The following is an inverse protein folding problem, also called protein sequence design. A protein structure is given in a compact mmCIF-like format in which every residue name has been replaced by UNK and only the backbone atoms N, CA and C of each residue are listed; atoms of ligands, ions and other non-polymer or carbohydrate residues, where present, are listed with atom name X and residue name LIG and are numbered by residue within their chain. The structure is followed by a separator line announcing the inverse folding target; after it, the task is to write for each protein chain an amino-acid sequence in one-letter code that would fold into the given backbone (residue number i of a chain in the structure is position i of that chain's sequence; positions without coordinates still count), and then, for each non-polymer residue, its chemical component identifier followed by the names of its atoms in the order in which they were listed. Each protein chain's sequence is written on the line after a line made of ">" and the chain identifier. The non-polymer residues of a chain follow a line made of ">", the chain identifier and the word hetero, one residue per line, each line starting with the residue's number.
data_IF_562993347826
#
_entry.id   IF_562993347826
#
_cell.length_a   1.000
_cell.length_b   1.000
_cell.length_c   1.000
_cell.angle_alpha   90.00
_cell.angle_beta   90.00
_cell.angle_gamma   90.00
#
_symmetry.space_group_name_H-M   'P 1'
#
loop_
_entity.id
_entity.type
_entity.pdbx_description
1 polymer ?
#
# COMPACT_ATOMS: atom_id res chain seq x y z
N UNK A 1 -12.92 20.23 -3.93
CA UNK A 1 -12.01 20.83 -2.99
C UNK A 1 -11.04 20.69 -3.88
N UNK A 2 -10.15 21.91 -4.31
CA UNK A 2 -8.88 21.94 -5.05
C UNK A 2 -8.08 20.93 -3.71
N UNK A 3 -6.63 20.29 -4.36
CA UNK A 3 -6.00 19.51 -3.39
C UNK A 3 -4.79 20.29 -2.69
N UNK A 4 -4.93 20.51 -1.69
CA UNK A 4 -4.26 21.45 -0.77
C UNK A 4 -3.51 20.86 -0.76
N UNK A 5 -2.25 21.92 -1.21
CA UNK A 5 -0.89 21.85 -1.04
C UNK A 5 -0.02 20.96 0.28
N UNK A 6 0.40 20.22 0.52
CA UNK A 6 1.17 19.23 1.49
C UNK A 6 1.94 19.73 2.58
N UNK A 7 2.39 20.53 2.61
CA UNK A 7 2.83 21.55 3.09
C UNK A 7 1.67 22.13 4.12
N UNK A 8 0.82 22.74 3.15
CA UNK A 8 -0.42 23.67 3.85
C UNK A 8 -1.66 22.87 4.14
N UNK A 9 -1.33 21.68 4.34
CA UNK A 9 -2.10 20.19 5.16
C UNK A 9 -1.46 20.53 6.10
N UNK A 10 0.10 20.06 6.48
CA UNK A 10 0.73 19.52 7.24
C UNK A 10 0.32 20.34 8.61
N UNK A 11 0.72 21.59 8.31
CA UNK A 11 0.61 22.71 8.65
C UNK A 11 -0.76 23.11 9.27
N UNK A 12 -1.81 22.78 8.62
CA UNK A 12 -3.13 22.83 9.63
C UNK A 12 -3.40 21.73 10.09
N UNK A 13 -2.93 20.55 10.37
CA UNK A 13 -3.01 19.66 10.95
C UNK A 13 -2.31 19.41 12.15
N UNK A 14 -1.31 20.07 11.93
CA UNK A 14 -0.31 20.29 13.36
C UNK A 14 -0.97 21.81 14.54
N UNK A 15 -2.24 22.94 13.46
CA UNK A 15 -2.94 23.59 14.45
C UNK A 15 -4.54 22.78 14.74
N UNK A 16 -4.31 21.54 14.87
CA UNK A 16 -5.61 21.06 15.19
C UNK A 16 -7.18 21.07 14.28
N UNK A 17 -6.96 21.82 13.02
CA UNK A 17 -8.21 22.50 12.30
C UNK A 17 -9.07 20.76 11.94
N UNK A 18 -10.14 20.98 12.32
CA UNK A 18 -11.03 19.75 11.91
C UNK A 18 -10.83 19.32 10.39
N UNK A 19 -11.25 20.46 9.50
CA UNK A 19 -11.60 21.11 8.26
C UNK A 19 -10.45 19.93 7.22
N UNK A 20 -9.22 20.27 8.03
CA UNK A 20 -7.69 19.33 7.66
C UNK A 20 -7.50 17.92 7.76
N UNK A 21 -8.30 17.89 9.02
CA UNK A 21 -8.43 16.38 9.69
C UNK A 21 -9.03 15.73 8.84
N UNK A 22 -10.20 15.94 8.53
CA UNK A 22 -11.63 15.17 7.60
C UNK A 22 -10.69 14.94 6.02
N UNK A 23 -10.36 15.96 5.42
CA UNK A 23 -9.53 16.29 4.15
C UNK A 23 -8.55 15.42 4.47
N UNK A 24 -7.70 15.09 5.19
CA UNK A 24 -6.74 14.20 5.45
C UNK A 24 -7.07 12.57 5.50
N UNK A 25 -7.70 12.70 6.22
CA UNK A 25 -8.37 11.11 6.39
C UNK A 25 -9.27 10.91 5.00
N UNK A 26 -10.27 11.58 4.80
CA UNK A 26 -10.79 11.04 3.02
C UNK A 26 -9.73 10.81 2.11
N UNK A 27 -8.52 11.66 1.82
CA UNK A 27 -7.81 11.93 1.15
C UNK A 27 -6.84 10.19 1.62
N UNK A 28 -6.60 9.17 2.63
CA UNK A 28 -5.70 8.56 2.75
C UNK A 28 -6.39 7.36 3.39
N UNK A 29 -7.72 7.43 3.76
CA UNK A 29 -8.56 6.42 3.94
C UNK A 29 -8.71 5.00 3.32
N UNK A 30 -9.47 5.21 2.33
CA UNK A 30 -9.31 3.71 1.58
C UNK A 30 -7.98 3.07 1.12
N UNK A 31 -6.68 3.93 1.19
CA UNK A 31 -5.38 3.51 0.80
C UNK A 31 -4.65 2.67 2.25
N UNK A 32 -5.05 3.09 2.97
CA UNK A 32 -4.33 3.00 4.53
C UNK A 32 -5.66 1.80 5.10
N UNK A 33 -6.50 2.12 4.73
CA UNK A 33 -7.52 0.87 4.91
C UNK A 33 -7.15 -0.91 4.21
N UNK A 34 -7.05 -0.40 2.94
CA UNK A 34 -6.50 -1.38 1.72
C UNK A 34 -5.23 -1.90 2.45
N UNK A 35 -4.21 -1.44 2.70
CA UNK A 35 -3.14 -1.81 3.56
C UNK A 35 -3.43 -2.60 4.45
N UNK A 36 -4.17 -2.16 5.61
CA UNK A 36 -4.62 -2.85 7.05
C UNK A 36 -5.12 -3.85 6.89
N UNK A 37 -5.97 -4.32 5.90
CA UNK A 37 -6.97 -5.38 5.61
C UNK A 37 -5.85 -6.39 4.95
N UNK A 38 -4.79 -5.88 4.22
CA UNK A 38 -4.00 -7.13 4.09
C UNK A 38 -3.25 -7.89 4.97
N UNK A 39 -2.89 -6.92 5.63
CA UNK A 39 -2.36 -7.11 7.32
C UNK A 39 -2.50 -7.52 8.16
N UNK A 40 -3.92 -7.48 8.64
CA UNK A 40 -4.98 -8.15 9.48
C UNK A 40 -5.63 -9.11 8.65
N UNK A 41 -6.10 -9.35 7.74
CA UNK A 41 -6.53 -10.45 7.07
C UNK A 41 -8.29 -10.65 7.52
N UNK A 42 -8.43 -9.98 8.01
CA UNK A 42 -10.27 -9.59 8.83
C UNK A 42 -10.38 -7.93 8.48
N UNK A 43 -11.83 -7.98 8.32
CA UNK A 43 -12.49 -6.33 8.19
C UNK A 43 -12.19 -5.71 9.76
N UNK A 44 -12.88 -6.20 11.12
CA UNK A 44 -12.99 -6.04 11.84
C UNK A 44 -11.44 -5.18 12.40
N UNK A 45 -10.87 -6.31 12.57
CA UNK A 45 -9.02 -5.66 12.81
C UNK A 45 -8.18 -4.70 11.74
N UNK A 46 -9.12 -4.35 10.63
CA UNK A 46 -8.68 -3.48 9.98
C UNK A 46 -9.08 -2.20 10.23
N UNK A 47 -10.58 -2.24 10.62
CA UNK A 47 -11.43 -0.90 10.94
C UNK A 47 -10.61 -0.25 12.48
N UNK A 48 -10.64 -1.56 12.94
CA UNK A 48 -9.74 -1.03 14.64
C UNK A 48 -8.24 -0.43 14.47
N UNK A 49 -7.58 -0.64 13.32
CA UNK A 49 -6.37 -0.57 13.22
C UNK A 49 -6.20 0.50 12.41
N UNK A 50 -7.38 0.55 11.49
CA UNK A 50 -7.52 2.41 10.89
C UNK A 50 -7.31 3.51 11.46
N UNK A 51 -8.63 3.19 13.18
CA UNK A 51 -8.90 3.64 13.86
C UNK A 51 -7.39 4.33 14.59
N UNK A 52 -6.84 3.13 14.50
CA UNK A 52 -5.68 4.32 15.17
C UNK A 52 -4.65 4.16 14.75
N UNK A 53 -4.71 4.67 13.30
CA UNK A 53 -3.59 4.84 13.02
C UNK A 53 -4.07 6.51 12.79
N UNK A 54 -5.46 6.95 12.38
CA UNK A 54 -5.18 8.16 12.24
C UNK A 54 -5.41 9.17 13.86
N UNK A 55 -6.01 8.28 15.17
CA UNK A 55 -5.78 8.87 16.42
C UNK A 55 -3.87 9.06 16.39
N UNK A 56 -3.06 7.95 15.92
CA UNK A 56 -1.83 8.25 16.10
C UNK A 56 -1.39 9.16 15.38
N UNK A 57 -1.82 9.39 14.32
CA UNK A 57 -1.38 10.35 13.41
C UNK A 57 -1.69 11.90 14.13
N UNK A 58 -3.10 11.93 14.33
CA UNK A 58 -3.42 13.16 15.62
C UNK A 58 -1.95 13.46 16.54
N UNK A 59 -2.43 12.58 17.19
CA UNK A 59 -1.32 12.94 18.64
C UNK A 59 0.18 12.49 17.49
N UNK A 60 0.70 12.69 16.93
CA UNK A 60 2.25 12.72 16.32
C UNK A 60 2.25 13.36 15.23
N UNK A 61 1.30 14.15 14.88
CA UNK A 61 1.72 14.93 13.93
C UNK A 61 2.65 15.91 14.05
N UNK A 62 2.88 16.87 15.30
CA UNK A 62 3.75 17.49 15.76
C UNK A 62 5.14 16.92 15.22
N UNK A 63 5.48 16.00 15.61
CA UNK A 63 6.06 14.98 16.05
C UNK A 63 7.36 14.75 14.28
N UNK A 64 5.84 14.92 13.43
CA UNK A 64 6.50 15.11 11.66
C UNK A 64 7.21 16.02 11.68
N UNK A 65 8.86 16.03 10.71
CA UNK A 65 9.96 17.19 10.90
C UNK A 65 10.02 17.20 9.49
N UNK A 66 8.97 16.59 8.15
CA UNK A 66 8.97 16.62 7.14
C UNK A 66 10.21 16.27 6.16
N UNK A 67 11.09 15.23 6.74
CA UNK A 67 12.21 14.87 6.29
C UNK A 67 11.69 13.48 5.40
N UNK A 68 10.60 13.19 4.85
CA UNK A 68 9.56 12.47 4.39
C UNK A 68 8.68 13.37 4.05
N UNK A 69 8.37 12.45 2.81
CA UNK A 69 6.72 12.39 2.29
C UNK A 69 5.91 12.22 3.50
N UNK A 70 4.39 12.99 3.77
CA UNK A 70 3.66 13.13 4.90
C UNK A 70 3.26 11.11 4.35
N UNK A 71 2.78 10.82 3.30
CA UNK A 71 2.03 9.49 2.64
C UNK A 71 3.19 8.29 3.49
N UNK A 72 4.42 8.61 3.62
CA UNK A 72 5.45 7.59 3.75
C UNK A 72 5.54 7.55 5.50
N UNK A 73 5.14 8.97 5.80
CA UNK A 73 4.96 8.83 7.80
C UNK A 73 3.89 7.87 8.04
N UNK A 74 3.04 7.96 7.23
CA UNK A 74 1.02 7.62 7.41
C UNK A 74 1.68 6.07 7.49
N UNK A 75 2.11 5.70 6.47
CA UNK A 75 2.28 3.54 6.33
C UNK A 75 2.82 3.24 7.18
N UNK A 76 4.47 3.99 7.92
CA UNK A 76 4.78 3.34 8.73
C UNK A 76 4.05 3.04 9.98
N UNK A 77 3.02 4.22 10.36
CA UNK A 77 2.30 4.26 11.46
C UNK A 77 1.47 3.23 10.92
N UNK A 78 1.02 2.88 10.12
CA UNK A 78 -0.15 2.12 9.33
C UNK A 78 0.31 0.46 9.60
N UNK A 79 1.54 0.27 9.38
CA UNK A 79 2.20 -0.79 9.33
C UNK A 79 2.71 -1.34 10.71
N UNK A 80 2.88 -0.34 11.63
CA UNK A 80 3.16 -0.52 13.11
C UNK A 80 2.26 -1.22 13.99
N UNK A 81 0.42 0.05 13.39
CA UNK A 81 -0.32 -0.37 14.09
C UNK A 81 -1.02 -1.99 13.73
N UNK A 82 -0.47 -2.23 12.44
CA UNK A 82 -1.64 -3.38 12.14
C UNK A 82 -0.56 -4.45 12.84
N UNK A 83 1.03 -4.39 13.29
CA UNK A 83 1.71 -5.94 13.61
C UNK A 83 1.53 -5.72 14.81
N UNK A 84 1.55 -4.53 15.74
CA UNK A 84 1.54 -4.36 17.04
C UNK A 84 -0.09 -5.32 17.68
N UNK A 85 -1.69 -4.85 16.75
CA UNK A 85 -2.90 -5.46 16.45
C UNK A 85 -2.38 -7.18 16.57
N UNK A 86 -1.66 -7.60 15.69
CA UNK A 86 -1.22 -9.21 15.15
C UNK A 86 -0.43 -9.36 16.64
N UNK A 87 0.20 -8.95 16.81
CA UNK A 87 1.27 -9.55 17.87
C UNK A 87 0.21 -9.65 19.79
N UNK A 88 -0.80 -8.95 19.11
CA UNK A 88 -1.66 -8.83 20.42
C UNK A 88 -2.90 -9.94 20.53
N UNK A 89 -2.87 -10.68 19.00
CA UNK A 89 -4.17 -11.74 19.06
C UNK A 89 -3.61 -12.75 19.86
N UNK A 90 -4.59 -13.64 20.77
CA UNK A 90 -4.36 -14.65 21.24
C UNK A 90 -3.78 -15.94 20.26
N UNK A 91 -2.57 -16.33 20.40
CA UNK A 91 -2.14 -17.94 19.87
C UNK A 91 -3.26 -18.97 19.72
N UNK A 92 -3.92 -19.20 19.26
CA UNK A 92 -4.88 -20.06 19.34
C UNK A 92 -3.52 -21.15 19.55
N UNK A 93 -3.58 -21.75 20.78
CA UNK A 93 -3.19 -23.40 20.52
C UNK A 93 -3.41 -24.20 19.71
N UNK A 94 -2.63 -24.26 18.56
CA UNK A 94 -3.30 -25.84 17.53
C UNK A 94 -3.51 -26.91 19.05
N UNK A 95 -4.93 -27.36 19.02
CA UNK A 95 -5.00 -28.80 18.95
C UNK A 95 -4.74 -29.64 18.21
N UNK A 96 -3.92 -30.91 18.16
CA UNK A 96 -3.58 -31.17 17.39
C UNK A 96 -4.94 -32.73 17.28
N UNK A 97 -6.01 -31.68 16.44
CA UNK A 97 -6.94 -33.16 16.29
C UNK A 97 -6.64 -34.21 14.94
N UNK A 98 -6.58 -35.32 15.40
CA UNK A 98 -6.37 -36.35 14.21
C UNK A 98 -7.50 -36.18 13.78
N UNK A 99 -7.76 -36.65 12.19
CA UNK A 99 -8.55 -37.48 11.23
C UNK A 99 -10.06 -37.70 11.41
N UNK A 100 -10.30 -37.62 10.20
CA UNK A 100 -11.58 -37.65 9.20
C UNK A 100 -12.62 -36.31 9.34
N UNK A 101 -13.11 -35.90 8.49
CA UNK A 101 -14.33 -35.42 7.78
C UNK A 101 -13.51 -35.26 6.14
N UNK A 102 -14.89 -35.42 5.49
CA UNK A 102 -14.37 -35.13 3.81
C UNK A 102 -14.52 -34.42 3.13
N UNK A 103 -14.78 -34.27 2.05
CA UNK A 103 -14.05 -32.95 1.15
C UNK A 103 -14.65 -31.82 1.07
N UNK A 104 -13.75 -30.81 0.61
CA UNK A 104 -14.18 -30.10 0.49
C UNK A 104 -14.88 -28.81 -0.22
N UNK A 105 -16.04 -27.95 0.55
CA UNK A 105 -16.49 -27.24 -0.10
C UNK A 105 -16.33 -25.68 -0.09
N UNK A 106 -15.84 -24.61 -0.77
CA UNK A 106 -14.81 -23.63 -0.50
C UNK A 106 -15.27 -22.43 -0.11
N UNK A 107 -14.46 -21.19 0.68
CA UNK A 107 -14.61 -20.12 0.41
C UNK A 107 -13.10 -19.45 0.25
N UNK A 108 -12.55 -19.55 -0.72
CA UNK A 108 -11.21 -18.72 -0.69
C UNK A 108 -10.05 -18.93 0.11
N UNK A 109 -8.95 -20.13 -0.93
CA UNK A 109 -7.55 -19.81 -0.19
C UNK A 109 -6.78 -18.67 0.32
N UNK A 110 -6.39 -18.43 1.81
CA UNK A 110 -5.27 -17.51 2.63
C UNK A 110 -4.26 -18.90 2.01
N UNK A 111 -3.31 -18.72 0.76
CA UNK A 111 -2.06 -18.81 0.69
C UNK A 111 -1.36 -18.08 1.53
N UNK A 112 -0.88 -18.08 2.60
CA UNK A 112 0.03 -17.24 3.40
C UNK A 112 1.33 -17.11 2.40
N UNK A 113 1.27 -16.42 1.50
CA UNK A 113 2.68 -15.53 1.66
C UNK A 113 3.27 -15.29 2.50
N UNK A 114 4.98 -15.70 2.41
CA UNK A 114 5.87 -14.77 3.43
C UNK A 114 5.30 -13.25 3.41
N UNK A 115 5.26 -13.04 4.91
CA UNK A 115 4.81 -11.20 5.21
C UNK A 115 6.03 -10.61 4.50
N UNK A 116 5.66 -9.62 3.48
CA UNK A 116 6.82 -9.38 2.88
C UNK A 116 6.89 -8.12 4.23
N UNK A 117 8.54 -7.62 4.09
CA UNK A 117 8.75 -6.51 4.47
C UNK A 117 8.50 -5.00 4.48
N UNK A 118 6.83 -5.16 4.39
CA UNK A 118 6.22 -4.28 3.88
C UNK A 118 6.77 -2.63 4.55
N UNK A 119 7.40 -2.25 5.90
CA UNK A 119 8.00 -1.32 5.99
C UNK A 119 8.92 -0.72 4.92
N UNK A 120 9.04 -1.37 3.95
CA UNK A 120 9.69 -0.85 2.39
C UNK A 120 8.90 -0.25 1.26
N UNK A 121 7.45 -0.51 1.30
CA UNK A 121 6.57 -0.04 0.67
C UNK A 121 7.20 1.51 0.30
N UNK A 122 8.09 1.78 -0.81
CA UNK A 122 8.33 2.84 -1.32
C UNK A 122 7.05 3.85 -1.46
N UNK A 123 7.13 5.02 -1.23
CA UNK A 123 6.09 6.17 -1.79
C UNK A 123 6.65 5.96 -3.22
N UNK A 124 5.86 5.01 -3.96
CA UNK A 124 5.99 4.57 -5.67
C UNK A 124 5.04 5.67 -6.29
N UNK A 125 5.25 7.33 -6.09
CA UNK A 125 5.48 8.29 -6.88
C UNK A 125 6.55 8.03 -7.45
N UNK A 126 7.92 8.40 -6.37
CA UNK A 126 9.42 8.07 -6.94
C UNK A 126 9.80 7.14 -7.70
N UNK A 127 9.39 5.53 -7.19
CA UNK A 127 9.88 4.31 -7.84
C UNK A 127 9.26 4.54 -9.41
N UNK A 128 7.67 4.67 -9.57
CA UNK A 128 7.03 5.39 -10.58
C UNK A 128 7.32 6.06 -11.33
N UNK A 129 8.21 7.11 -11.24
CA UNK A 129 8.96 8.52 -11.62
C UNK A 129 10.16 7.51 -12.82
N UNK A 130 10.96 7.29 -11.77
CA UNK A 130 12.14 6.22 -12.41
C UNK A 130 11.76 4.99 -12.73
N UNK A 131 10.94 4.39 -12.87
CA UNK A 131 10.13 3.16 -13.49
C UNK A 131 9.96 3.65 -14.80
N UNK A 132 8.84 4.61 -15.12
CA UNK A 132 8.75 5.68 -16.68
C UNK A 132 10.07 6.18 -17.20
N UNK A 133 11.17 7.03 -16.07
CA UNK A 133 12.41 7.40 -16.89
C UNK A 133 13.14 6.07 -17.54
N UNK A 134 12.65 5.00 -16.98
CA UNK A 134 13.72 3.98 -17.24
C UNK A 134 12.97 3.17 -18.48
N UNK A 135 11.86 3.36 -18.60
CA UNK A 135 10.89 3.00 -19.66
C UNK A 135 11.35 4.53 -20.97
N UNK A 136 11.34 5.33 -20.53
CA UNK A 136 11.24 6.70 -21.62
C UNK A 136 12.60 6.30 -22.41
N UNK A 137 13.96 6.11 -21.47
CA UNK A 137 14.96 6.07 -21.44
C UNK A 137 15.40 4.94 -22.64
N UNK A 138 14.70 3.40 -22.41
CA UNK A 138 14.57 2.81 -22.89
C UNK A 138 14.03 2.48 -24.47
N UNK A 139 12.99 3.67 -24.89
CA UNK A 139 11.99 4.20 -25.98
C UNK A 139 13.24 4.71 -26.72
N UNK A 140 13.94 5.37 -26.15
CA UNK A 140 14.79 6.69 -26.91
C UNK A 140 16.38 5.65 -27.29
N UNK A 141 16.21 4.68 -26.87
CA UNK A 141 17.47 4.21 -27.23
C UNK A 141 17.03 3.39 -28.50
N UNK A 142 15.89 3.31 -29.15
CA UNK A 142 15.07 2.16 -29.94
C UNK A 142 15.88 2.69 -30.94
N UNK A 143 16.51 2.23 -31.77
CA UNK A 143 17.19 2.75 -33.66
C UNK A 143 16.05 2.72 -34.25
N UNK A 144 15.48 4.14 -34.31
CA UNK A 144 14.33 4.26 -35.74
C UNK A 144 15.51 3.84 -37.06
N UNK A 145 15.06 2.67 -37.14
CA UNK A 145 15.44 2.23 -38.40
C UNK A 145 15.47 0.43 -38.45
N UNK A 146 14.35 -0.21 -39.01
CA UNK A 146 14.43 -0.95 -39.71
C UNK A 146 13.35 -1.35 -40.89
N UNK A 147 13.23 -0.67 -41.96
CA UNK A 147 12.25 -0.82 -42.77
C UNK A 147 12.76 -2.73 -43.21
N UNK A 148 10.72 -3.10 -43.19
CA UNK A 148 10.52 -4.53 -43.86
C UNK A 148 10.51 -4.35 -45.43
N UNK A 149 11.83 -5.10 -45.55
CA UNK A 149 12.10 -4.96 -47.24
C UNK A 149 10.39 -6.02 -48.03
N UNK A 150 9.84 -5.59 -48.39
CA UNK A 150 8.46 -6.21 -49.45
C UNK A 150 9.71 -7.09 -50.40
N UNK A 151 9.62 -8.47 -50.20
CA UNK A 151 9.82 -9.57 -50.86
C UNK A 151 10.17 -10.42 -50.85
N UNK A 152 9.11 -11.59 -50.61
CA UNK A 152 9.07 -12.82 -50.91
C UNK A 152 7.98 -13.48 -50.37
N UNK A 153 6.72 -12.91 -51.24
CA UNK A 153 5.93 -14.39 -51.36
C UNK A 153 6.52 -14.59 -52.97
N UNK A 154 6.10 -15.51 -53.57
CA UNK A 154 6.01 -16.81 -54.45
C UNK A 154 7.38 -17.67 -54.39
N UNK A 155 7.03 -18.94 -55.04
CA UNK A 155 7.45 -19.99 -55.78
C UNK A 155 8.10 -21.35 -54.66
N UNK A 156 7.25 -22.42 -54.75
CA UNK A 156 7.91 -23.32 -55.20
C UNK A 156 7.52 -25.11 -53.70
N UNK A 157 6.17 -25.15 -53.82
CA UNK A 157 6.25 -26.95 -54.74
C UNK A 157 4.58 -27.28 -54.50
#
# INVERSE_FOLDING_TARGET
>A
MAPLDEHELIKQLKARNEAALGAFMAQYETRVFGLVLRLTGNRQDAEEVLQDVFLTVFQKIDSFRGDSKLSSWLYRIATNAALMKLRKRPKVKEIPLAEELGPAMTDEGMSAEPVADWSRLPDDELERKELTRRIEAAITQLPIGRGFPMTSWNAKS
#
